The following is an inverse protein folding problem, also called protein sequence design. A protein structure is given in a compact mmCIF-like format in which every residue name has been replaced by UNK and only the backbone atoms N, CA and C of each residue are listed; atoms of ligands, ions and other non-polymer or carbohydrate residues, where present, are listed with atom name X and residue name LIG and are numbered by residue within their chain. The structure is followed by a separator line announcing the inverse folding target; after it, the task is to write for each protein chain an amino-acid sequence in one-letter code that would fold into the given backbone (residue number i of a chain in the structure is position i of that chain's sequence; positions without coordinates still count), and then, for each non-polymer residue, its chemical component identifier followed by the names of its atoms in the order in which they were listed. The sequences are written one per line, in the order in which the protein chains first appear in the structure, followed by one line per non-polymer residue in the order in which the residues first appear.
data_IF_009340594776
#
_entry.id   IF_009340594776
#
_cell.length_a   1.000
_cell.length_b   1.000
_cell.length_c   1.000
_cell.angle_alpha   90.00
_cell.angle_beta   90.00
_cell.angle_gamma   90.00
#
_symmetry.space_group_name_H-M   'P 1'
#
loop_
_entity.id
_entity.type
_entity.pdbx_description
1 polymer ?
#
# COMPACT_ATOMS: atom_id res chain seq x y z
N UNK A 1 8.04 -6.72 16.41
CA UNK A 1 8.15 -8.27 15.41
C UNK A 1 9.43 -8.14 15.34
N UNK A 2 9.91 -7.70 14.73
CA UNK A 2 11.43 -7.63 14.26
C UNK A 2 12.33 -8.23 14.95
N UNK A 3 12.04 -7.87 16.58
CA UNK A 3 13.45 -8.24 17.37
C UNK A 3 13.37 -9.11 17.66
N UNK A 4 11.99 -10.48 17.51
CA UNK A 4 11.56 -12.01 17.40
C UNK A 4 12.66 -12.52 16.14
N UNK A 5 12.46 -11.91 15.42
CA UNK A 5 13.23 -12.91 14.02
C UNK A 5 14.37 -13.10 14.26
N UNK A 6 14.53 -11.44 14.77
CA UNK A 6 16.63 -11.54 14.74
C UNK A 6 16.83 -12.61 16.38
N UNK A 7 16.34 -12.91 17.17
CA UNK A 7 16.27 -13.51 18.11
C UNK A 7 16.27 -15.23 17.64
N UNK A 8 15.37 -15.27 16.74
CA UNK A 8 15.46 -16.71 16.10
C UNK A 8 16.86 -17.09 14.92
N UNK A 9 17.18 -16.35 14.73
CA UNK A 9 18.55 -16.66 14.21
C UNK A 9 19.89 -16.99 14.85
N UNK A 10 19.49 -16.05 15.93
CA UNK A 10 20.69 -15.83 16.89
C UNK A 10 21.13 -17.34 17.64
N UNK A 11 19.71 -17.71 17.94
CA UNK A 11 20.00 -19.00 18.74
C UNK A 11 19.94 -20.55 17.96
N UNK A 12 19.98 -20.16 16.47
CA UNK A 12 19.92 -21.17 15.71
C UNK A 12 21.11 -21.70 14.44
N UNK A 13 22.20 -20.83 15.17
CA UNK A 13 23.58 -20.42 14.67
C UNK A 13 24.30 -20.37 15.73
N UNK A 14 24.38 -20.73 17.10
CA UNK A 14 25.20 -20.65 18.01
C UNK A 14 25.23 -22.10 18.65
N UNK A 15 26.40 -23.02 18.03
CA UNK A 15 26.54 -24.13 19.04
C UNK A 15 26.86 -23.65 20.21
N UNK A 16 26.65 -23.84 21.04
CA UNK A 16 26.70 -24.19 22.53
C UNK A 16 28.06 -25.26 22.63
N UNK A 17 28.92 -24.77 22.87
CA UNK A 17 30.32 -25.37 23.29
C UNK A 17 32.01 -24.71 22.73
N UNK A 18 32.08 -23.42 23.34
CA UNK A 18 33.43 -22.88 24.34
C UNK A 18 33.26 -23.13 25.69
N UNK A 19 33.12 -23.97 26.08
CA UNK A 19 34.14 -24.18 27.77
C UNK A 19 35.89 -23.63 27.67
N UNK A 20 35.33 -22.08 28.06
CA UNK A 20 36.89 -21.80 28.47
C UNK A 20 37.50 -22.02 29.57
N UNK A 21 38.74 -22.83 29.68
CA UNK A 21 39.45 -22.74 30.54
C UNK A 21 40.67 -22.14 30.34
N UNK A 22 40.98 -21.61 31.35
CA UNK A 22 42.00 -20.53 31.33
C UNK A 22 43.01 -21.04 31.79
N UNK A 23 44.20 -20.95 31.26
CA UNK A 23 45.53 -21.43 32.02
C UNK A 23 46.55 -20.78 33.39
N UNK A 24 46.65 -20.94 34.43
CA UNK A 24 47.48 -20.21 35.22
C UNK A 24 49.24 -20.97 34.48
N UNK A 25 50.39 -19.86 34.59
CA UNK A 25 51.27 -20.22 33.37
C UNK A 25 51.97 -21.62 34.61
N UNK A 26 52.99 -21.66 33.67
CA UNK A 26 54.44 -22.04 33.60
C UNK A 26 54.77 -22.40 32.56
N UNK A 27 55.91 -22.00 31.75
CA UNK A 27 57.00 -22.64 30.93
C UNK A 27 57.56 -23.69 31.11
N UNK A 28 57.37 -24.89 30.66
CA UNK A 28 58.48 -26.09 29.83
C UNK A 28 57.59 -27.21 29.12
N UNK A 29 57.61 -27.22 28.19
CA UNK A 29 57.26 -28.36 26.92
C UNK A 29 56.97 -27.92 25.41
N UNK A 30 57.75 -28.20 24.62
CA UNK A 30 56.95 -28.29 23.28
C UNK A 30 55.94 -29.26 23.53
N UNK A 31 54.54 -29.01 23.69
CA UNK A 31 53.68 -29.77 23.60
C UNK A 31 52.92 -30.09 22.46
N UNK A 32 52.21 -31.31 22.03
CA UNK A 32 51.05 -31.74 20.85
C UNK A 32 49.90 -30.40 21.02
N UNK A 33 49.74 -29.49 21.60
CA UNK A 33 49.17 -28.08 21.80
C UNK A 33 49.33 -27.37 20.83
N UNK A 34 50.83 -27.07 20.38
CA UNK A 34 50.99 -26.37 19.47
C UNK A 34 50.81 -26.63 17.92
N UNK A 35 50.63 -28.07 18.05
CA UNK A 35 50.29 -28.83 16.74
C UNK A 35 48.28 -29.04 16.24
N UNK A 36 48.29 -28.44 17.43
CA UNK A 36 46.80 -28.80 17.63
C UNK A 36 46.51 -26.96 17.51
N UNK A 37 46.89 -26.43 17.44
CA UNK A 37 46.27 -24.76 17.15
C UNK A 37 46.86 -24.35 16.11
N UNK A 38 47.97 -24.83 15.34
CA UNK A 38 48.02 -24.79 14.11
C UNK A 38 47.38 -25.58 13.02
N UNK A 39 46.67 -26.71 13.61
CA UNK A 39 45.58 -27.56 12.95
C UNK A 39 44.63 -27.12 12.97
N UNK A 40 44.00 -25.64 14.05
CA UNK A 40 42.92 -24.88 14.00
C UNK A 40 42.71 -23.79 13.14
N UNK A 41 44.30 -23.49 12.71
CA UNK A 41 44.35 -22.89 11.81
C UNK A 41 44.35 -23.58 10.08
N UNK A 42 44.65 -25.28 10.48
CA UNK A 42 45.05 -26.13 9.19
C UNK A 42 43.97 -25.88 8.05
N UNK A 43 42.92 -26.48 8.28
CA UNK A 43 41.68 -26.14 7.36
C UNK A 43 40.97 -25.16 6.65
N UNK A 44 42.16 -24.02 6.13
CA UNK A 44 41.89 -22.93 5.55
C UNK A 44 40.85 -23.12 4.58
N UNK A 45 41.36 -24.39 3.44
CA UNK A 45 40.65 -25.00 2.61
C UNK A 45 38.68 -25.08 3.16
N UNK A 46 38.56 -25.57 4.57
CA UNK A 46 37.05 -25.46 4.55
C UNK A 46 36.60 -24.65 5.42
N UNK A 47 37.16 -23.64 6.12
CA UNK A 47 37.48 -22.02 6.61
C UNK A 47 36.72 -21.19 5.01
N UNK A 48 37.05 -21.26 4.17
CA UNK A 48 36.91 -20.65 2.96
C UNK A 48 35.78 -21.66 2.22
N UNK A 49 35.19 -22.68 2.50
CA UNK A 49 34.37 -23.54 1.60
C UNK A 49 32.79 -23.09 2.83
N UNK A 50 33.39 -22.95 4.21
CA UNK A 50 32.64 -22.41 5.08
C UNK A 50 32.32 -21.16 4.84
N UNK A 51 32.58 -20.37 4.52
CA UNK A 51 32.79 -18.73 4.35
C UNK A 51 31.69 -18.78 2.59
N UNK A 52 32.53 -19.24 2.08
CA UNK A 52 31.30 -19.38 0.26
C UNK A 52 30.42 -19.81 0.65
N UNK A 53 29.73 -20.88 1.10
CA UNK A 53 28.53 -21.01 1.51
C UNK A 53 27.47 -20.04 2.48
N UNK A 54 28.50 -19.49 2.98
CA UNK A 54 27.62 -18.47 4.22
C UNK A 54 27.61 -17.58 3.38
N UNK A 55 28.56 -17.00 2.61
CA UNK A 55 28.48 -15.33 1.63
C UNK A 55 26.98 -15.97 0.86
N UNK A 56 27.47 -17.13 -0.15
CA UNK A 56 26.50 -17.38 -1.26
C UNK A 56 24.78 -17.65 -0.44
N UNK A 57 24.50 -18.20 0.49
CA UNK A 57 23.44 -18.14 1.63
C UNK A 57 23.34 -16.32 1.89
N UNK A 58 23.86 -15.47 1.97
CA UNK A 58 23.60 -14.20 2.43
C UNK A 58 23.50 -13.37 1.02
N UNK A 59 24.10 -13.72 0.14
CA UNK A 59 23.30 -12.94 -1.26
C UNK A 59 22.31 -13.72 -1.90
N UNK A 60 22.01 -14.77 -1.68
CA UNK A 60 20.37 -15.23 -2.05
C UNK A 60 19.27 -14.99 -1.35
N UNK A 61 19.93 -14.27 0.14
CA UNK A 61 19.05 -13.45 0.98
C UNK A 61 18.80 -12.31 0.67
N UNK A 62 19.82 -11.42 0.31
CA UNK A 62 20.05 -10.18 0.06
C UNK A 62 19.07 -10.30 -1.37
N UNK A 63 19.22 -11.28 -2.44
CA UNK A 63 18.40 -11.13 -3.83
C UNK A 63 16.70 -11.56 -3.67
N UNK A 64 16.59 -12.35 -2.24
CA UNK A 64 15.61 -12.23 -2.18
C UNK A 64 14.67 -11.19 -1.31
N UNK A 65 15.22 -10.62 -0.80
CA UNK A 65 14.89 -8.95 0.41
C UNK A 65 14.44 -8.15 -1.00
N UNK A 66 15.33 -7.76 -1.83
CA UNK A 66 15.36 -7.22 -3.14
C UNK A 66 13.80 -7.38 -3.78
N UNK A 67 13.55 -8.24 -4.21
CA UNK A 67 12.67 -9.01 -5.02
C UNK A 67 11.45 -8.65 -3.88
N UNK A 68 11.44 -8.89 -2.53
CA UNK A 68 10.30 -8.29 -1.75
C UNK A 68 9.92 -6.81 -1.65
N UNK A 69 11.22 -6.15 -1.62
CA UNK A 69 10.77 -4.46 -1.65
C UNK A 69 10.42 -4.29 -2.90
N UNK A 70 11.27 -4.80 -4.05
CA UNK A 70 10.44 -4.33 -5.46
C UNK A 70 8.73 -4.87 -5.61
N UNK A 71 8.17 -5.82 -4.95
CA UNK A 71 6.78 -6.11 -4.66
C UNK A 71 6.05 -5.29 -4.29
N UNK A 72 6.87 -4.89 -3.03
CA UNK A 72 5.67 -3.04 -2.12
C UNK A 72 6.26 -2.36 -2.50
N UNK A 73 7.40 -1.59 -3.38
CA UNK A 73 7.37 -0.63 -3.94
C UNK A 73 5.92 -0.47 -4.99
N UNK A 74 6.24 -1.82 -6.00
CA UNK A 74 4.72 -2.08 -6.85
C UNK A 74 3.36 -1.50 -6.45
N UNK A 75 3.21 -2.33 -4.90
CA UNK A 75 2.16 -2.28 -4.08
C UNK A 75 1.72 -0.71 -3.72
N UNK A 76 2.59 -0.34 -3.36
CA UNK A 76 2.26 1.15 -2.79
C UNK A 76 2.30 1.83 -3.75
N UNK A 77 3.09 2.13 -5.42
CA UNK A 77 2.34 2.83 -6.49
C UNK A 77 1.00 2.51 -6.62
N UNK A 78 0.75 1.26 -6.60
CA UNK A 78 -0.55 0.90 -7.38
C UNK A 78 -1.83 1.58 -5.88
N UNK A 79 -1.55 1.57 -4.96
CA UNK A 79 -2.32 2.21 -3.29
C UNK A 79 -2.06 3.78 -3.79
N UNK A 80 -1.30 4.18 -4.67
CA UNK A 80 -1.08 5.85 -4.48
C UNK A 80 -1.94 6.27 -5.53
N UNK A 81 -1.48 5.75 -6.64
CA UNK A 81 -2.84 5.47 -7.96
C UNK A 81 -4.49 5.46 -7.20
N UNK A 82 -4.59 4.33 -6.72
CA UNK A 82 -5.93 4.71 -6.07
C UNK A 82 -6.73 5.50 -4.96
N UNK A 83 -5.77 5.99 -4.64
CA UNK A 83 -5.79 6.89 -3.30
C UNK A 83 -6.11 8.11 -4.15
N UNK A 84 -5.54 8.70 -5.26
CA UNK A 84 -5.69 9.86 -6.30
C UNK A 84 -7.23 9.55 -6.96
N UNK A 85 -7.44 8.57 -7.17
CA UNK A 85 -8.93 8.25 -7.58
C UNK A 85 -9.71 8.58 -7.34
N UNK A 86 -9.82 8.03 -5.57
CA UNK A 86 -10.91 8.82 -4.70
C UNK A 86 -10.80 10.11 -4.59
N UNK A 87 -9.60 10.47 -4.36
CA UNK A 87 -9.69 12.14 -4.42
C UNK A 87 -10.25 12.76 -5.48
N UNK A 88 -10.06 12.81 -6.62
CA UNK A 88 -10.61 13.06 -7.23
C UNK A 88 -12.53 12.53 -7.32
N UNK A 89 -12.57 11.15 -7.44
CA UNK A 89 -14.01 11.20 -7.17
C UNK A 89 -14.94 11.75 -6.12
N UNK A 90 -13.92 12.22 -4.98
CA UNK A 90 -14.52 12.86 -3.97
C UNK A 90 -14.28 14.53 -3.95
N UNK A 91 -13.48 15.17 -5.20
CA UNK A 91 -13.54 15.98 -5.48
C UNK A 91 -14.78 16.48 -6.54
N UNK A 92 -15.34 15.57 -7.38
CA UNK A 92 -16.09 15.54 -8.39
C UNK A 92 -18.23 15.38 -7.36
N UNK A 93 -17.52 14.47 -6.30
CA UNK A 93 -19.01 14.38 -5.49
C UNK A 93 -19.27 15.98 -4.65
N UNK A 94 -17.84 17.10 -4.67
CA UNK A 94 -18.03 18.06 -3.77
C UNK A 94 -18.50 19.35 -4.53
N UNK A 95 -18.20 19.33 -6.21
CA UNK A 95 -18.51 19.90 -7.04
C UNK A 95 -19.80 19.57 -7.24
N UNK A 96 -20.79 18.60 -7.48
CA UNK A 96 -22.05 17.69 -7.93
C UNK A 96 -23.21 18.35 -6.49
N UNK A 97 -22.54 18.52 -4.92
CA UNK A 97 -23.27 18.94 -3.97
C UNK A 97 -23.24 20.58 -4.03
N UNK A 98 -22.21 21.09 -4.02
CA UNK A 98 -22.12 22.89 -4.74
C UNK A 98 -23.37 23.12 -5.67
N UNK A 99 -23.24 22.39 -7.05
CA UNK A 99 -24.75 22.40 -8.16
C UNK A 99 -25.89 21.99 -7.19
N UNK A 100 -25.97 21.19 -6.83
CA UNK A 100 -27.19 20.66 -6.12
C UNK A 100 -27.64 22.02 -5.16
N UNK A 101 -26.95 22.61 -3.90
CA UNK A 101 -27.18 23.74 -3.28
C UNK A 101 -27.57 24.60 -3.89
N UNK A 102 -26.76 25.59 -4.92
CA UNK A 102 -27.15 25.87 -5.81
C UNK A 102 -28.76 26.40 -6.73
N UNK A 103 -28.95 24.75 -7.09
CA UNK A 103 -30.47 24.70 -8.25
C UNK A 103 -31.51 24.54 -6.61
N UNK A 104 -31.03 24.63 -5.74
CA UNK A 104 -31.78 24.24 -4.47
C UNK A 104 -31.87 25.88 -4.19
N UNK A 105 -31.42 26.11 -4.22
CA UNK A 105 -31.24 28.22 -3.90
C UNK A 105 -32.55 28.54 -5.13
N UNK A 106 -32.01 28.53 -6.53
CA UNK A 106 -32.97 29.06 -7.45
C UNK A 106 -34.38 28.50 -7.39
N UNK A 107 -34.51 27.41 -7.26
CA UNK A 107 -35.56 26.43 -7.02
C UNK A 107 -36.69 27.65 -6.05
N UNK A 108 -36.10 27.83 -4.72
CA UNK A 108 -36.86 28.37 -3.70
C UNK A 108 -37.01 30.20 -4.77
N UNK A 109 -35.92 30.65 -5.05
CA UNK A 109 -35.99 32.20 -5.69
C UNK A 109 -37.41 32.10 -6.73
N UNK A 110 -37.38 31.26 -7.56
CA UNK A 110 -38.33 30.81 -8.55
C UNK A 110 -39.68 30.59 -7.93
N UNK A 111 -39.76 30.04 -6.78
CA UNK A 111 -40.85 29.89 -5.79
C UNK A 111 -41.18 31.43 -4.92
N UNK A 112 -40.32 32.03 -5.05
CA UNK A 112 -41.16 33.67 -4.44
C UNK A 112 -41.71 34.80 -5.67
N UNK A 113 -40.61 34.52 -6.49
CA UNK A 113 -40.78 34.96 -8.40
C UNK A 113 -42.06 34.95 -8.67
N UNK A 114 -42.81 33.26 -8.59
CA UNK A 114 -43.76 32.95 -8.99
C UNK A 114 -45.12 33.65 -8.32
N UNK A 115 -45.04 33.76 -6.73
CA UNK A 115 -45.58 34.24 -6.04
C UNK A 115 -45.78 35.68 -5.86
N UNK A 116 -45.25 36.08 -6.32
CA UNK A 116 -44.76 37.80 -6.54
C UNK A 116 -46.01 38.02 -7.85
N UNK A 117 -45.38 37.51 -8.99
CA UNK A 117 -45.92 37.44 -9.87
C UNK A 117 -47.77 36.90 -10.11
N UNK A 118 -47.67 36.16 -9.24
CA UNK A 118 -49.25 36.13 -8.98
C UNK A 118 -50.13 36.85 -8.10
N UNK A 119 -49.78 37.89 -7.45
CA UNK A 119 -50.18 39.32 -7.03
C UNK A 119 -49.99 40.45 -7.85
N UNK A 120 -48.97 40.53 -8.95
CA UNK A 120 -49.30 41.75 -9.78
C UNK A 120 -49.49 41.91 -10.88
N UNK A 121 -49.15 39.95 -11.40
CA UNK A 121 -50.04 40.04 -13.01
C UNK A 121 -49.03 40.79 -13.81
N UNK A 122 -47.70 40.68 -14.17
CA UNK A 122 -47.06 41.22 -14.95
C UNK A 122 -46.56 39.77 -15.95
N UNK A 123 -46.79 40.52 -17.35
CA UNK A 123 -46.36 39.73 -18.14
C UNK A 123 -44.70 39.17 -18.82
N UNK A 124 -44.17 40.62 -18.78
CA UNK A 124 -42.34 40.77 -18.80
C UNK A 124 -41.92 39.77 -17.16
N UNK A 125 -42.06 39.62 -16.15
CA UNK A 125 -41.82 38.83 -15.18
C UNK A 125 -42.31 37.39 -15.59
N UNK A 126 -43.13 36.74 -16.21
CA UNK A 126 -43.70 35.69 -16.21
C UNK A 126 -42.96 34.65 -17.34
N UNK A 127 -42.28 35.76 -17.98
CA UNK A 127 -41.19 35.33 -19.22
C UNK A 127 -40.10 35.41 -18.61
N UNK A 128 -39.56 36.22 -17.64
CA UNK A 128 -37.99 36.08 -17.19
C UNK A 128 -38.36 34.76 -16.02
N UNK A 129 -39.78 34.44 -15.72
CA UNK A 129 -39.37 32.96 -14.68
C UNK A 129 -39.51 32.06 -15.68
N UNK A 130 -40.14 32.07 -16.86
CA UNK A 130 -40.27 30.88 -17.82
C UNK A 130 -38.48 30.53 -18.12
N UNK A 131 -37.82 31.49 -18.56
CA UNK A 131 -36.25 31.48 -18.73
C UNK A 131 -35.50 31.18 -17.65
N UNK A 132 -35.97 31.03 -15.95
CA UNK A 132 -35.09 30.91 -15.21
C UNK A 132 -35.47 29.58 -14.88
N UNK A 133 -36.89 28.97 -15.25
CA UNK A 133 -37.20 27.80 -15.27
C UNK A 133 -36.18 26.72 -16.18
N UNK A 134 -36.29 27.44 -17.40
CA UNK A 134 -35.10 26.78 -18.45
C UNK A 134 -33.82 26.78 -18.26
N UNK A 135 -33.29 27.71 -17.50
CA UNK A 135 -31.92 27.12 -17.22
C UNK A 135 -31.97 26.59 -16.10
N UNK A 136 -32.69 26.57 -15.11
CA UNK A 136 -32.58 25.76 -13.75
C UNK A 136 -33.27 24.15 -13.75
N UNK A 137 -33.58 23.56 -14.94
CA UNK A 137 -34.13 22.32 -15.81
C UNK A 137 -32.64 21.98 -16.35
N UNK A 138 -32.12 23.15 -17.28
CA UNK A 138 -30.64 22.52 -17.67
C UNK A 138 -29.28 22.30 -16.80
N UNK A 139 -29.38 23.11 -15.88
CA UNK A 139 -28.74 23.18 -14.44
C UNK A 139 -28.95 21.43 -14.02
N UNK A 140 -30.02 21.51 -13.47
CA UNK A 140 -30.45 19.94 -12.65
C UNK A 140 -30.09 18.82 -14.41
N UNK A 141 -30.34 18.81 -15.42
CA UNK A 141 -30.28 17.76 -16.09
C UNK A 141 -28.71 17.47 -16.23
N UNK A 142 -27.57 18.62 -16.10
CA UNK A 142 -26.56 18.54 -15.98
C UNK A 142 -26.06 17.86 -14.87
N UNK A 143 -26.26 18.44 -13.67
CA UNK A 143 -26.13 17.66 -12.30
C UNK A 143 -26.28 16.35 -12.43
N UNK A 144 -27.64 15.40 -13.19
CA UNK A 144 -27.81 14.14 -12.83
C UNK A 144 -26.86 13.36 -14.32
N UNK A 145 -26.52 14.20 -15.12
CA UNK A 145 -25.67 13.53 -16.00
C UNK A 145 -24.38 13.18 -15.52
N UNK A 146 -23.76 14.34 -14.87
CA UNK A 146 -22.66 14.02 -13.52
C UNK A 146 -22.45 13.29 -12.69
N UNK A 147 -23.59 13.31 -12.36
CA UNK A 147 -23.78 12.04 -11.08
C UNK A 147 -23.88 10.32 -11.74
N UNK A 148 -24.42 10.32 -12.91
CA UNK A 148 -24.79 9.12 -13.45
C UNK A 148 -23.57 8.69 -13.77
N UNK A 149 -22.17 9.69 -14.19
CA UNK A 149 -21.19 9.82 -14.53
C UNK A 149 -20.02 9.22 -13.68
N UNK A 150 -20.37 9.97 -12.50
CA UNK A 150 -19.61 9.61 -11.26
C UNK A 150 -19.99 7.76 -10.95
N UNK A 151 -20.75 7.86 -10.69
CA UNK A 151 -21.28 6.17 -10.60
C UNK A 151 -20.77 5.37 -11.44
N UNK A 152 -20.99 5.86 -12.46
CA UNK A 152 -20.38 4.66 -13.00
C UNK A 152 -19.04 4.52 -13.47
N UNK A 153 -18.29 5.67 -12.95
CA UNK A 153 -16.50 5.88 -12.67
C UNK A 153 -16.24 4.91 -11.33
N UNK A 154 -16.84 4.93 -10.54
CA UNK A 154 -16.89 4.65 -9.80
C UNK A 154 -17.45 2.94 -9.57
N UNK A 155 -18.04 2.35 -10.28
CA UNK A 155 -18.22 0.79 -10.53
C UNK A 155 -17.17 0.36 -11.17
N UNK A 156 -16.69 1.05 -12.59
CA UNK A 156 -15.62 0.70 -13.36
C UNK A 156 -14.11 0.31 -12.22
N UNK A 157 -14.29 0.77 -11.12
CA UNK A 157 -13.28 0.73 -10.12
C UNK A 157 -13.55 -0.22 -8.74
N UNK A 158 -14.42 -0.58 -8.45
CA UNK A 158 -15.18 -2.07 -8.07
C UNK A 158 -14.77 -2.94 -8.52
N UNK A 159 -15.21 -2.64 -10.18
CA UNK A 159 -15.25 -3.83 -10.94
C UNK A 159 -13.82 -5.00 -11.07
N UNK A 160 -12.86 -4.33 -10.75
CA UNK A 160 -11.38 -4.45 -10.36
C UNK A 160 -10.98 -5.10 -9.50
N UNK A 161 -11.48 -5.69 -8.43
CA UNK A 161 -10.95 -6.47 -7.70
C UNK A 161 -10.74 -7.75 -8.09
N UNK A 162 -9.18 -7.74 -8.48
CA UNK A 162 -8.34 -8.92 -8.80
C UNK A 162 -8.71 -10.27 -8.06
N UNK A 163 -8.31 -11.46 -8.86
CA UNK A 163 -8.63 -12.90 -8.44
C UNK A 163 -8.18 -13.17 -7.14
N UNK A 164 -8.63 -14.29 -6.04
CA UNK A 164 -8.43 -14.56 -4.60
C UNK A 164 -6.81 -15.03 -4.98
N UNK A 165 -6.03 -15.25 -5.27
CA UNK A 165 -4.94 -16.05 -5.01
C UNK A 165 -4.65 -16.63 -4.09
N UNK A 166 -5.67 -17.67 -4.20
CA UNK A 166 -5.28 -19.20 -3.74
C UNK A 166 -3.78 -19.23 -3.26
N UNK A 167 -2.96 -19.35 -1.86
CA UNK A 167 -2.36 -19.75 -1.77
C UNK A 167 -2.12 -21.39 -1.33
N UNK A 168 -2.21 -22.05 -2.05
CA UNK A 168 -1.42 -23.30 -2.20
C UNK A 168 -0.27 -23.12 -1.64
N UNK A 169 0.18 -23.52 -0.32
CA UNK A 169 0.99 -23.82 0.67
C UNK A 169 1.28 -25.76 0.44
N UNK A 170 2.27 -25.97 -0.78
CA UNK A 170 2.42 -27.06 -1.07
C UNK A 170 4.13 -27.31 0.20
N UNK A 171 4.03 -27.42 1.00
CA UNK A 171 5.23 -28.16 1.82
C UNK A 171 5.46 -29.35 1.47
N UNK A 172 6.66 -29.18 0.51
CA UNK A 172 7.35 -30.65 0.56
C UNK A 172 8.44 -30.41 1.44
N UNK A 173 8.08 -31.44 2.35
CA UNK A 173 9.04 -31.88 3.41
C UNK A 173 9.83 -32.82 2.27
N UNK A 174 10.73 -32.67 2.15
CA UNK A 174 11.92 -33.90 1.53
C UNK A 174 12.63 -34.72 2.31
N UNK A 175 12.02 -35.86 2.79
CA UNK A 175 12.77 -36.69 3.84
C UNK A 175 13.88 -37.25 2.79
#
# INVERSE_FOLDING_TARGET
MFIYLLLFILTTFYPSNVSAETPTVTLATASPQVRNRLQLLSNLPALNERFNRFHARLSVLINRLRKINLRLERRLSKLDAKKNITDRSKNQLTAISANLDKAEKELLAVSDLWSAIMNNKSRDEFQALKKRLADLLVALENIASEEKNLVKEMKKYKAKVQPTVKVTTNSAVIN
#
